data_IF_633772521795
#
_entry.id   IF_633772521795
#
_cell.length_a   1.000
_cell.length_b   1.000
_cell.length_c   1.000
_cell.angle_alpha   90.00
_cell.angle_beta   90.00
_cell.angle_gamma   90.00
#
_symmetry.space_group_name_H-M   'P 1'
#
loop_
_entity.id
_entity.type
_entity.pdbx_description
1 polymer ?
#
# COMPACT_ATOMS: atom_id res chain seq x y z
N UNK A 1 -12.00 -33.20 -38.66
CA UNK A 1 -11.60 -31.46 -39.00
C UNK A 1 -12.25 -30.85 -37.61
N UNK A 2 -11.00 -30.85 -36.38
CA UNK A 2 -11.57 -30.41 -35.52
C UNK A 2 -11.48 -29.17 -34.75
N UNK A 3 -12.63 -28.36 -35.46
CA UNK A 3 -12.86 -26.49 -34.46
C UNK A 3 -12.26 -26.06 -33.26
N UNK A 4 -11.20 -25.85 -33.59
CA UNK A 4 -10.35 -25.16 -32.38
C UNK A 4 -11.47 -23.77 -32.24
N UNK A 5 -12.18 -24.03 -31.11
CA UNK A 5 -12.43 -23.02 -30.83
C UNK A 5 -11.73 -21.59 -29.63
N UNK A 6 -11.26 -20.82 -30.74
CA UNK A 6 -10.87 -19.64 -29.59
C UNK A 6 -11.73 -19.10 -28.88
N UNK A 7 -11.28 -19.11 -27.69
CA UNK A 7 -11.83 -18.61 -26.36
C UNK A 7 -11.31 -17.45 -26.54
N UNK A 8 -12.10 -16.41 -26.90
CA UNK A 8 -11.60 -14.98 -26.44
C UNK A 8 -11.49 -14.80 -25.28
N UNK A 9 -10.04 -13.96 -24.77
CA UNK A 9 -9.38 -14.07 -23.67
C UNK A 9 -9.98 -12.62 -23.15
N UNK A 10 -11.22 -12.74 -22.86
CA UNK A 10 -11.98 -12.13 -21.66
C UNK A 10 -11.47 -12.80 -20.63
N UNK A 11 -10.16 -13.20 -19.92
CA UNK A 11 -10.37 -13.18 -18.65
C UNK A 11 -11.60 -12.82 -17.73
N UNK A 12 -11.93 -14.04 -17.03
CA UNK A 12 -12.93 -13.69 -16.49
C UNK A 12 -12.53 -12.88 -15.14
N UNK A 13 -13.36 -11.27 -15.67
CA UNK A 13 -13.22 -10.65 -15.03
C UNK A 13 -13.62 -10.26 -13.29
N UNK A 14 -12.03 -10.55 -12.69
CA UNK A 14 -11.86 -10.75 -11.14
C UNK A 14 -12.25 -9.19 -10.42
N UNK A 15 -13.19 -9.36 -9.49
CA UNK A 15 -13.17 -8.23 -9.10
C UNK A 15 -11.93 -7.46 -8.18
N UNK A 16 -10.93 -6.15 -8.92
CA UNK A 16 -10.00 -5.75 -8.31
C UNK A 16 -10.31 -4.55 -6.86
N UNK A 17 -8.79 -4.23 -6.43
CA UNK A 17 -9.38 -3.95 -5.10
C UNK A 17 -8.46 -3.37 -5.26
N UNK A 18 -7.98 -1.88 -4.06
CA UNK A 18 -7.01 -1.27 -3.20
C UNK A 18 -6.98 -1.78 -2.06
N UNK A 19 -5.26 -2.38 -1.86
CA UNK A 19 -4.85 -3.00 -0.66
C UNK A 19 -3.93 -1.75 0.53
N UNK A 20 -4.26 -0.92 0.48
CA UNK A 20 -3.56 0.16 1.19
C UNK A 20 -2.76 0.05 2.25
N UNK A 21 -1.43 0.08 2.47
CA UNK A 21 -0.39 -0.78 3.61
C UNK A 21 -0.08 0.92 3.86
N UNK A 22 -0.49 1.21 4.73
CA UNK A 22 0.14 2.44 5.73
C UNK A 22 0.77 2.24 7.04
N UNK A 23 2.14 3.32 7.14
CA UNK A 23 3.00 2.95 8.83
C UNK A 23 4.29 3.75 8.19
N UNK A 24 4.62 3.95 9.17
CA UNK A 24 6.19 4.53 9.68
C UNK A 24 7.28 3.71 8.03
N UNK A 25 8.27 4.70 8.07
CA UNK A 25 9.50 4.07 7.41
C UNK A 25 10.30 3.20 7.75
N UNK A 26 10.47 1.90 7.18
CA UNK A 26 11.34 1.15 8.14
C UNK A 26 10.13 -0.01 8.68
N UNK A 27 8.71 0.64 8.70
CA UNK A 27 7.16 -1.04 9.09
C UNK A 27 7.40 -1.74 8.42
N UNK A 28 8.30 -2.12 7.39
CA UNK A 28 7.58 -3.80 6.71
C UNK A 28 6.65 -3.65 5.68
N UNK A 29 5.93 -2.55 5.19
CA UNK A 29 4.63 -2.42 4.44
C UNK A 29 5.17 -3.10 2.70
N UNK A 30 6.20 -2.66 2.30
CA UNK A 30 6.80 -3.45 0.77
C UNK A 30 6.98 -4.65 0.70
N UNK A 31 7.33 -5.31 2.05
CA UNK A 31 7.87 -6.68 2.38
C UNK A 31 6.71 -7.32 2.50
N UNK A 32 5.55 -7.06 3.50
CA UNK A 32 4.27 -7.84 3.51
C UNK A 32 3.10 -7.55 2.30
N UNK A 33 3.50 -6.72 1.37
CA UNK A 33 3.26 -6.64 0.32
C UNK A 33 3.37 -7.03 -0.99
N UNK A 34 4.97 -7.79 -1.36
CA UNK A 34 5.73 -8.47 -2.24
C UNK A 34 5.32 -10.24 -1.56
N UNK A 35 5.52 -10.25 -0.36
CA UNK A 35 4.64 -12.04 -0.01
C UNK A 35 3.52 -11.77 -0.60
N UNK A 36 2.36 -10.84 -0.39
CA UNK A 36 1.08 -11.35 -0.69
C UNK A 36 1.14 -10.80 -1.73
N UNK A 37 1.75 -10.40 -2.89
CA UNK A 37 1.11 -10.23 -4.53
C UNK A 37 1.84 -11.71 -4.99
N UNK A 38 2.72 -12.35 -4.53
CA UNK A 38 3.31 -13.50 -4.82
C UNK A 38 1.59 -14.36 -4.81
N UNK A 39 1.31 -14.59 -3.77
CA UNK A 39 0.24 -15.80 -3.13
C UNK A 39 -0.91 -15.60 -4.19
N UNK A 40 -1.50 -14.02 -4.13
CA UNK A 40 -2.26 -13.13 -5.19
C UNK A 40 -2.31 -14.16 -6.29
N UNK A 41 -0.72 -13.68 -7.12
CA UNK A 41 -0.60 -14.22 -8.93
C UNK A 41 -0.48 -15.38 -8.62
N UNK A 42 0.11 -16.19 -7.80
CA UNK A 42 -0.12 -17.96 -7.98
C UNK A 42 -1.24 -18.38 -8.02
N UNK A 43 -2.61 -17.47 -7.36
CA UNK A 43 -4.08 -17.69 -7.45
C UNK A 43 -4.47 -17.49 -8.72
N UNK A 44 -3.98 -16.57 -9.57
CA UNK A 44 -4.17 -16.23 -11.11
C UNK A 44 -5.25 -14.63 -11.06
N UNK A 45 -4.72 -14.45 -10.16
CA UNK A 45 -4.89 -12.66 -9.98
C UNK A 45 -4.19 -12.02 -10.73
N UNK A 46 -4.96 -10.85 -11.30
CA UNK A 46 -4.06 -9.70 -12.08
C UNK A 46 -3.76 -8.63 -10.43
N UNK A 47 -2.37 -8.51 -10.23
CA UNK A 47 -2.04 -7.78 -9.19
C UNK A 47 -0.45 -6.92 -9.77
N UNK A 48 -1.02 -5.68 -8.99
CA UNK A 48 -0.09 -4.87 -9.03
C UNK A 48 0.69 -3.94 -7.57
N UNK A 49 2.22 -3.96 -7.63
CA UNK A 49 2.64 -3.66 -6.11
C UNK A 49 2.95 -2.37 -6.64
N UNK A 50 2.05 -0.93 -6.66
CA UNK A 50 2.58 0.75 -6.25
C UNK A 50 3.78 1.36 -5.18
N UNK A 51 5.12 0.60 -5.45
CA UNK A 51 5.76 1.22 -4.65
C UNK A 51 6.02 2.75 -4.17
N UNK A 52 6.10 3.26 -3.24
CA UNK A 52 6.17 4.57 -2.85
C UNK A 52 6.97 5.33 -3.29
N UNK A 53 8.78 4.84 -3.37
CA UNK A 53 9.79 5.45 -4.24
C UNK A 53 9.91 5.50 -5.73
N UNK A 54 8.66 4.03 -6.03
CA UNK A 54 8.83 4.35 -7.84
C UNK A 54 8.25 5.56 -8.20
N UNK A 55 6.60 5.36 -7.49
CA UNK A 55 5.97 6.56 -8.40
C UNK A 55 6.48 7.79 -7.61
N UNK A 56 7.32 8.18 -6.39
CA UNK A 56 7.86 9.37 -6.50
C UNK A 56 8.59 9.78 -7.15
N UNK A 57 9.35 9.12 -7.74
CA UNK A 57 10.42 8.96 -9.03
C UNK A 57 10.08 9.29 -10.47
N UNK A 58 8.68 9.06 -10.68
CA UNK A 58 8.20 8.97 -12.07
C UNK A 58 7.12 9.43 -12.16
N UNK A 59 6.02 9.63 -11.35
CA UNK A 59 4.89 10.73 -11.19
C UNK A 59 4.71 11.49 -10.24
N UNK A 60 5.82 11.81 -9.48
CA UNK A 60 5.79 12.96 -8.22
C UNK A 60 7.51 13.40 -8.12
N UNK A 61 7.84 13.46 -9.35
CA UNK A 61 8.95 14.23 -9.66
C UNK A 61 9.11 15.47 -9.49
N UNK A 62 9.89 16.43 -8.51
CA UNK A 62 9.64 17.73 -8.65
C UNK A 62 8.55 18.03 -7.25
N UNK A 63 8.11 17.03 -6.33
CA UNK A 63 7.26 17.30 -5.02
C UNK A 63 8.51 17.22 -4.02
N UNK A 64 8.46 18.10 -2.74
CA UNK A 64 8.98 17.88 -1.99
C UNK A 64 8.51 17.30 -0.38
N UNK A 65 8.91 17.80 0.27
CA UNK A 65 8.63 16.39 1.81
C UNK A 65 7.29 17.61 2.72
N UNK A 66 6.80 18.11 2.23
CA UNK A 66 5.98 19.09 2.98
C UNK A 66 4.68 18.71 3.26
N UNK A 67 3.93 19.01 3.84
CA UNK A 67 2.51 18.28 4.02
C UNK A 67 1.79 18.28 2.71
N UNK A 68 1.45 19.64 1.63
CA UNK A 68 0.85 19.96 0.94
C UNK A 68 1.39 18.61 -0.30
N UNK A 69 2.73 18.64 -0.25
CA UNK A 69 2.97 17.39 -0.99
C UNK A 69 2.91 16.13 -1.12
N UNK A 70 2.77 15.65 0.03
CA UNK A 70 2.92 14.35 0.55
C UNK A 70 1.43 14.19 0.17
N UNK A 71 0.54 15.33 0.73
CA UNK A 71 -1.17 15.13 0.17
C UNK A 71 -1.07 15.01 -1.45
N UNK A 72 -0.65 15.79 -1.91
CA UNK A 72 -0.73 15.34 -3.49
C UNK A 72 -0.20 14.39 -3.92
N UNK A 73 1.15 13.89 -3.64
CA UNK A 73 1.68 12.42 -3.65
C UNK A 73 0.88 11.33 -3.48
N UNK A 74 0.24 11.64 -2.38
CA UNK A 74 -1.21 10.60 -1.42
C UNK A 74 -2.01 10.51 -2.77
N UNK A 75 -3.02 11.62 -2.86
CA UNK A 75 -3.52 11.72 -4.14
C UNK A 75 -3.48 10.94 -5.60
N UNK A 76 -1.90 11.22 -5.95
CA UNK A 76 -2.10 10.38 -7.17
C UNK A 76 -2.07 9.16 -7.05
N UNK A 77 -0.87 8.78 -6.31
CA UNK A 77 -1.20 7.34 -6.16
C UNK A 77 -3.03 6.88 -5.63
N UNK A 78 -3.21 7.59 -5.35
CA UNK A 78 -4.92 7.09 -4.77
C UNK A 78 -5.71 7.41 -6.16
N UNK A 79 -5.81 7.84 -6.92
CA UNK A 79 -5.70 8.39 -8.47
C UNK A 79 -5.66 6.83 -8.99
N UNK A 80 -4.36 6.37 -9.05
CA UNK A 80 -3.35 5.54 -9.89
C UNK A 80 -3.90 3.90 -9.63
N UNK A 81 -4.55 3.74 -8.16
CA UNK A 81 -4.74 2.44 -7.80
C UNK A 81 -6.54 1.69 -8.05
N UNK A 82 -7.19 3.21 -8.06
CA UNK A 82 -8.12 3.11 -7.98
C UNK A 82 -8.97 3.14 -9.87
N UNK A 83 -8.13 3.70 -10.56
CA UNK A 83 -7.90 2.89 -11.93
C UNK A 83 -7.43 1.54 -12.14
N UNK A 84 -5.97 1.23 -11.89
CA UNK A 84 -6.51 -0.26 -11.73
C UNK A 84 -7.19 -0.89 -11.13
N UNK A 85 -7.75 -0.60 -9.81
CA UNK A 85 -8.04 -1.62 -9.19
C UNK A 85 -10.35 -1.50 -10.25
N UNK A 86 -10.56 -0.81 -10.66
CA UNK A 86 -11.91 -0.61 -11.60
C UNK A 86 -11.19 -1.32 -12.67
N UNK A 87 -10.35 -1.70 -13.07
CA UNK A 87 -9.92 -2.54 -14.23
C UNK A 87 -9.74 -4.22 -13.91
N UNK A 88 -10.11 -4.89 -12.77
CA UNK A 88 -10.15 -5.70 -12.10
C UNK A 88 -8.54 -6.37 -11.80
N UNK A 89 -7.70 -5.42 -11.19
CA UNK A 89 -6.33 -5.62 -10.70
C UNK A 89 -6.60 -5.37 -9.31
N UNK A 90 -5.75 -6.40 -8.29
CA UNK A 90 -5.46 -5.92 -7.11
C UNK A 90 -4.21 -5.27 -6.78
N UNK A 91 -4.31 -3.88 -6.51
CA UNK A 91 -3.07 -2.42 -6.46
C UNK A 91 -3.01 -2.93 -4.89
N UNK A 92 -1.47 -3.55 -4.70
CA UNK A 92 -1.42 -3.61 -3.44
C UNK A 92 -0.15 -1.73 -3.05
N UNK A 93 -0.67 -1.19 -2.13
CA UNK A 93 -0.25 0.18 -2.13
C UNK A 93 0.81 0.48 -0.95
N UNK A 94 2.00 -0.15 -0.99
CA UNK A 94 3.51 0.04 0.58
C UNK A 94 3.66 1.59 0.47
N UNK A 95 2.72 2.28 0.88
CA UNK A 95 3.06 4.09 1.50
C UNK A 95 3.05 4.14 2.87
N UNK A 96 3.97 5.53 3.15
CA UNK A 96 3.67 6.55 4.88
C UNK A 96 2.63 6.61 4.84
N UNK A 97 1.90 6.99 3.84
CA UNK A 97 0.53 8.39 3.47
C UNK A 97 0.39 8.79 5.36
N UNK A 98 0.94 9.73 5.76
CA UNK A 98 0.92 9.89 7.44
C UNK A 98 -0.10 10.78 7.63
N UNK A 99 -0.89 11.37 7.17
CA UNK A 99 -2.01 12.34 7.20
C UNK A 99 -2.98 11.64 6.93
N UNK A 100 -4.28 11.78 8.23
CA UNK A 100 -5.62 10.46 8.01
C UNK A 100 -6.47 11.49 7.15
N UNK A 101 -6.77 12.61 7.00
CA UNK A 101 -7.10 13.65 6.00
C UNK A 101 -6.58 12.62 4.05
N UNK A 102 -5.67 12.99 4.00
CA UNK A 102 -5.19 12.27 2.70
C UNK A 102 -5.49 10.77 2.34
N UNK A 103 -5.82 9.87 3.45
CA UNK A 103 -6.00 8.62 3.14
C UNK A 103 -7.25 8.61 3.13
N UNK A 104 -8.51 9.18 3.73
CA UNK A 104 -9.66 9.39 3.76
C UNK A 104 -9.74 10.09 2.40
N UNK A 105 -9.55 10.91 1.78
CA UNK A 105 -9.40 11.34 0.36
C UNK A 105 -9.32 10.23 -0.54
N UNK A 106 -8.52 9.32 -0.41
CA UNK A 106 -8.44 7.86 -0.83
C UNK A 106 -9.38 7.34 -1.43
N UNK A 107 -9.85 6.57 0.31
CA UNK A 107 -10.89 6.28 0.91
C UNK A 107 -12.74 6.81 -0.08
N UNK A 108 -12.88 7.85 0.21
CA UNK A 108 -13.80 8.35 -0.80
C UNK A 108 -13.87 8.46 -2.30
N UNK A 109 -12.68 8.60 -2.41
CA UNK A 109 -12.38 8.29 -4.11
C UNK A 109 -12.72 6.69 -4.15
N UNK A 110 -12.30 5.77 -4.13
CA UNK A 110 -12.72 4.72 -4.11
C UNK A 110 -13.84 4.62 -3.88
N UNK A 111 -15.16 4.58 -2.83
CA UNK A 111 -16.36 4.72 -2.83
C UNK A 111 -16.85 5.18 -3.64
N UNK A 112 -16.69 6.73 -4.57
CA UNK A 112 -17.36 7.65 -5.32
C UNK A 112 -17.25 6.31 -6.82
N UNK A 113 -16.17 5.69 -6.92
CA UNK A 113 -15.64 5.16 -7.55
C UNK A 113 -16.24 3.56 -8.03
N UNK A 114 -17.01 3.31 -6.83
CA UNK A 114 -17.71 1.48 -6.94
C UNK A 114 -16.34 1.03 -6.56
N UNK A 115 -15.23 1.20 -6.55
CA UNK A 115 -14.02 0.02 -6.20
C UNK A 115 -13.48 -0.22 -4.31
N UNK A 116 -13.72 -1.57 -4.57
CA UNK A 116 -13.03 -2.17 -3.06
C UNK A 116 -12.05 -1.21 -2.65
N UNK A 117 -11.88 -0.74 -1.20
CA UNK A 117 -10.56 -0.36 -0.82
C UNK A 117 -10.76 -0.82 0.79
N UNK A 118 -9.34 -1.12 1.11
CA UNK A 118 -8.94 -1.47 2.21
C UNK A 118 -7.55 -1.08 3.02
N UNK A 119 -8.13 -0.30 4.49
CA UNK A 119 -7.00 0.57 4.70
C UNK A 119 -5.82 -0.48 5.79
N UNK A 120 -5.37 -0.57 5.48
CA UNK A 120 -3.73 -1.47 6.49
C UNK A 120 -2.83 -1.33 7.41
N UNK A 121 -3.32 -0.90 8.52
CA UNK A 121 -1.80 -0.50 9.17
C UNK A 121 -1.02 -1.29 10.14
N UNK A 122 0.32 -0.97 9.00
CA UNK A 122 1.26 -1.38 9.63
C UNK A 122 1.99 -1.00 10.90
N UNK A 123 1.26 -0.82 12.31
CA UNK A 123 1.82 -0.32 13.35
C UNK A 123 2.90 -1.44 13.94
N UNK A 124 4.53 -0.58 12.99
CA UNK A 124 5.51 -1.04 13.75
C UNK A 124 5.71 0.13 14.40
N UNK A 125 6.52 -0.28 15.94
CA UNK A 125 6.72 0.85 16.78
C UNK A 125 8.19 1.82 16.10
N UNK A 126 8.55 2.95 16.52
CA UNK A 126 9.47 3.72 15.48
C UNK A 126 10.99 3.47 16.50
N UNK A 127 10.59 2.56 17.76
CA UNK A 127 11.71 2.66 18.05
C UNK A 127 12.60 1.22 17.41
N UNK A 128 11.75 0.42 16.75
CA UNK A 128 11.83 -1.42 15.86
C UNK A 128 12.14 -0.45 14.96
N UNK A 129 11.28 0.48 13.60
CA UNK A 129 11.40 0.72 12.76
C UNK A 129 13.16 2.08 12.65
N UNK A 130 13.60 2.68 13.72
CA UNK A 130 14.79 3.43 13.77
C UNK A 130 15.39 2.28 13.91
N UNK A 131 15.51 1.07 14.57
CA UNK A 131 17.02 0.07 14.99
C UNK A 131 16.96 -0.80 13.49
N UNK A 132 15.84 -0.75 12.38
CA UNK A 132 15.70 -1.71 11.34
C UNK A 132 16.09 -0.80 10.10
N UNK A 133 16.18 0.49 10.27
CA UNK A 133 16.58 1.62 9.04
C UNK A 133 17.23 1.14 7.90
N UNK A 134 15.77 0.80 7.30
CA UNK A 134 16.28 -0.17 5.89
C UNK A 134 16.72 1.06 4.79
N UNK A 135 16.73 2.09 4.70
CA UNK A 135 16.79 3.13 4.30
C UNK A 135 18.03 3.87 4.29
N UNK A 136 18.33 3.65 5.58
CA UNK A 136 19.38 5.19 6.21
C UNK A 136 18.85 6.70 6.85
N UNK A 137 17.27 6.46 6.81
CA UNK A 137 16.49 7.38 7.00
C UNK A 137 16.97 8.20 7.89
N UNK A 138 16.30 7.36 9.38
CA UNK A 138 16.56 7.57 10.74
C UNK A 138 18.18 7.70 11.05
N UNK A 139 19.11 7.26 10.51
CA UNK A 139 20.39 7.95 10.70
C UNK A 139 20.93 8.74 10.25
N UNK A 140 20.51 8.93 9.06
CA UNK A 140 20.66 10.94 7.80
C UNK A 140 19.84 11.37 8.99
N UNK A 141 18.65 11.71 9.53
CA UNK A 141 18.05 12.28 10.12
C UNK A 141 18.53 12.62 11.62
N UNK A 142 19.13 11.75 12.08
CA UNK A 142 19.44 12.15 13.69
C UNK A 142 21.44 12.54 13.54
N UNK A 143 21.87 12.43 11.78
CA UNK A 143 22.98 13.49 11.47
C UNK A 143 22.26 14.88 11.62
N UNK A 144 21.11 15.05 11.17
CA UNK A 144 20.86 16.27 10.83
C UNK A 144 20.99 16.91 9.23
N UNK A 145 21.36 15.36 8.14
CA UNK A 145 20.93 15.53 6.88
C UNK A 145 20.24 15.50 5.76
N UNK A 146 19.16 15.37 7.27
CA UNK A 146 17.32 15.32 6.43
C UNK A 146 16.73 15.77 7.72
N UNK A 147 15.29 16.65 7.18
CA UNK A 147 14.31 17.16 7.77
C UNK A 147 13.05 16.29 8.02
N UNK A 148 12.06 16.61 8.52
CA UNK A 148 10.97 16.04 7.97
C UNK A 148 10.44 14.86 8.49
N UNK A 149 11.36 13.70 8.85
CA UNK A 149 11.12 12.26 9.39
C UNK A 149 9.98 12.12 9.58
N UNK A 150 8.81 11.56 9.00
CA UNK A 150 7.79 10.81 9.24
C UNK A 150 7.76 9.96 10.54
N UNK A 151 7.04 10.37 12.17
CA UNK A 151 7.38 9.80 13.10
C UNK A 151 8.81 10.28 13.74
N UNK A 152 9.07 11.17 13.58
CA UNK A 152 10.04 11.80 14.40
C UNK A 152 9.73 13.27 14.28
N UNK A 153 10.37 13.86 13.16
CA UNK A 153 9.73 15.52 13.06
C UNK A 153 8.44 15.71 12.49
N UNK A 154 8.17 15.01 11.72
CA UNK A 154 6.84 15.22 11.47
C UNK A 154 5.39 14.05 11.56
N UNK A 155 4.58 14.51 11.74
CA UNK A 155 3.68 13.25 12.45
C UNK A 155 3.31 12.30 11.64
N UNK A 156 3.08 11.30 12.02
CA UNK A 156 2.34 9.84 11.51
C UNK A 156 1.06 10.29 12.54
N UNK A 157 -0.24 10.53 11.95
CA UNK A 157 -1.77 10.05 12.39
C UNK A 157 -2.13 8.47 12.41
N UNK A 158 -2.31 7.85 13.49
CA UNK A 158 -2.36 6.39 12.96
C UNK A 158 -4.02 6.78 13.07
N UNK A 159 -4.32 5.59 11.81
CA UNK A 159 -5.56 4.53 11.44
C UNK A 159 -6.05 4.58 12.49
N UNK A 160 -7.09 5.11 12.87
CA UNK A 160 -8.38 5.10 14.14
C UNK A 160 -8.84 3.97 13.92
N UNK A 161 -9.66 3.28 12.85
CA UNK A 161 -9.96 1.89 12.43
C UNK A 161 -10.08 1.89 11.05
N UNK A 162 -8.77 0.97 10.91
CA UNK A 162 -8.39 0.28 9.90
C UNK A 162 -8.74 -0.92 9.31
N UNK A 163 -8.96 -1.54 8.00
CA UNK A 163 -9.48 -2.96 8.15
C UNK A 163 -8.95 -4.18 8.76
N UNK A 164 -7.31 -3.35 8.54
CA UNK A 164 -6.44 -4.72 9.68
C UNK A 164 -5.19 -3.74 9.88
N UNK A 165 -5.34 -4.11 11.19
CA UNK A 165 -3.89 -3.78 12.18
C UNK A 165 -3.02 -5.12 12.33
N UNK A 166 -1.39 -4.49 11.32
CA UNK A 166 -0.07 -5.51 11.94
C UNK A 166 0.40 -4.73 12.86
N UNK A 167 0.91 -5.72 13.72
CA UNK A 167 2.28 -5.09 14.30
C UNK A 167 3.57 -6.27 14.14
N UNK A 168 4.09 -5.97 12.95
CA UNK A 168 5.36 -6.54 11.50
C UNK A 168 6.22 -6.56 12.77
N UNK A 169 6.33 -6.31 14.18
CA UNK A 169 7.27 -6.54 15.04
C UNK A 169 6.99 -8.46 15.52
N UNK A 170 5.92 -8.19 15.85
CA UNK A 170 5.94 -9.71 16.70
C UNK A 170 5.86 -10.97 15.81
N UNK A 171 5.79 -10.60 14.87
CA UNK A 171 5.03 -11.73 13.66
C UNK A 171 5.85 -11.59 12.43
N UNK A 172 5.74 -12.55 11.61
CA UNK A 172 6.83 -12.87 10.51
C UNK A 172 6.09 -12.29 9.03
N UNK A 173 6.74 -12.23 8.04
CA UNK A 173 6.05 -11.69 6.75
C UNK A 173 5.30 -12.41 6.49
N UNK A 174 5.27 -13.73 6.79
CA UNK A 174 4.70 -15.22 6.20
C UNK A 174 2.78 -15.07 6.98
N UNK A 175 3.46 -14.52 8.19
CA UNK A 175 2.06 -14.44 8.96
C UNK A 175 1.22 -13.22 8.81
N UNK A 176 1.92 -12.09 9.00
CA UNK A 176 1.36 -10.80 8.10
C UNK A 176 0.71 -10.63 6.38
N UNK A 177 1.38 -11.38 5.73
CA UNK A 177 0.50 -11.70 4.53
C UNK A 177 -0.38 -12.66 4.31
N UNK A 178 -0.56 -13.58 5.17
CA UNK A 178 -1.50 -14.57 5.40
C UNK A 178 -2.85 -14.39 6.24
N UNK A 179 -2.80 -12.97 7.25
CA UNK A 179 -3.95 -12.20 7.72
C UNK A 179 -4.58 -11.11 6.91
N UNK A 180 -3.93 -10.56 6.00
CA UNK A 180 -4.37 -9.68 4.62
C UNK A 180 -4.68 -10.62 3.97
N UNK A 181 -3.97 -11.78 3.30
CA UNK A 181 -5.23 -13.02 2.25
C UNK A 181 -6.09 -13.34 3.13
N UNK A 182 -6.42 -13.52 4.60
CA UNK A 182 -7.84 -14.45 4.86
C UNK A 182 -8.62 -12.45 5.18
N UNK A 183 -8.32 -11.54 5.47
CA UNK A 183 -9.08 -10.59 5.09
C UNK A 183 -9.69 -10.29 3.52
N UNK A 184 -9.03 -10.63 2.85
CA UNK A 184 -9.57 -10.64 1.19
C UNK A 184 -10.13 -12.06 1.52
N UNK A 185 -10.13 -13.03 1.66
CA UNK A 185 -11.21 -14.17 1.12
C UNK A 185 -12.18 -13.82 1.97
N UNK A 186 -12.45 -13.19 3.54
CA UNK A 186 -13.75 -12.89 3.93
C UNK A 186 -14.24 -11.72 3.28
N UNK A 187 -13.77 -11.08 2.74
CA UNK A 187 -14.18 -9.69 2.04
C UNK A 187 -14.64 -10.37 0.20
N UNK A 188 -14.11 -11.65 -0.04
CA UNK A 188 -14.59 -11.80 -1.27
C UNK A 188 -13.83 -11.57 -2.70
N UNK A 189 -12.25 -10.95 -2.35
CA UNK A 189 -11.43 -10.14 -2.83
C UNK A 189 -10.17 -11.56 -3.32
N UNK A 190 -9.99 -12.77 -2.56
CA UNK A 190 -9.21 -13.64 -3.02
C UNK A 190 -9.89 -15.09 -2.76
#
# INVERSE_FOLDING_TARGET
>A
MTTTTQISQEQQVTTGATIWLTGLPSAGKTTIAYELAGRLRDEGHRVEVLDGDEIREFLSSGLGFSRADRDTNVRRIGFLAELLSRNGVKALVPVIAPYADSREAVRERHQSGGTPYLEVHVATPVEVCSVRDVKGLYAKQAAGEISGLTGVDDPYEEPASPDLRIESHTQSVQESAAALHALLTERGLA
#
